data_IF_682445678194
#
_entry.id   IF_682445678194
#
_cell.length_a   1.000
_cell.length_b   1.000
_cell.length_c   1.000
_cell.angle_alpha   90.00
_cell.angle_beta   90.00
_cell.angle_gamma   90.00
#
_symmetry.space_group_name_H-M   'P 1'
#
loop_
_entity.id
_entity.type
_entity.pdbx_description
1 polymer ?
#
# COMPACT_ATOMS: atom_id res chain seq x y z
N UNK A 1 18.13 -11.03 -8.78
CA UNK A 1 19.01 -10.50 -8.43
C UNK A 1 17.66 -9.16 -7.80
N UNK A 2 17.50 -8.15 -6.42
CA UNK A 2 17.12 -7.40 -6.11
C UNK A 2 17.89 -6.37 -6.50
N UNK A 3 17.23 -5.31 -7.36
CA UNK A 3 17.66 -3.92 -7.68
C UNK A 3 17.49 -3.13 -6.44
N UNK A 4 19.06 -2.78 -5.66
CA UNK A 4 18.59 -1.51 -5.01
C UNK A 4 17.84 -0.38 -5.49
N UNK A 5 17.88 0.10 -4.52
CA UNK A 5 17.44 1.69 -4.43
C UNK A 5 18.30 2.86 -4.25
N UNK A 6 18.31 3.77 -5.26
CA UNK A 6 19.48 4.50 -4.88
C UNK A 6 19.75 5.32 -3.59
N UNK A 7 18.29 6.03 -2.85
CA UNK A 7 18.20 6.23 -1.57
C UNK A 7 17.40 5.79 -0.66
N UNK A 8 18.14 5.94 0.41
CA UNK A 8 16.56 5.36 1.55
C UNK A 8 16.92 6.37 2.64
N UNK A 9 15.32 6.23 3.25
CA UNK A 9 15.45 7.32 4.32
C UNK A 9 14.53 6.45 6.31
N UNK A 10 14.97 7.17 6.94
CA UNK A 10 14.26 6.58 7.78
C UNK A 10 12.78 6.55 8.13
N UNK A 11 12.35 5.48 8.42
CA UNK A 11 10.92 5.58 8.36
C UNK A 11 9.92 6.11 9.54
N UNK A 12 11.03 6.16 10.75
CA UNK A 12 10.05 6.86 11.79
C UNK A 12 9.60 5.35 12.89
N UNK A 13 9.92 4.32 12.32
CA UNK A 13 9.25 3.04 12.89
C UNK A 13 9.83 1.75 13.05
N UNK A 14 10.38 1.60 14.13
CA UNK A 14 11.67 0.97 14.67
C UNK A 14 11.50 -0.77 14.06
N UNK A 15 10.33 -1.61 13.61
CA UNK A 15 10.49 -2.18 13.16
C UNK A 15 10.79 -2.41 11.28
N UNK A 16 10.56 -1.45 11.36
CA UNK A 16 10.76 -1.24 9.40
C UNK A 16 12.07 -0.98 9.55
N UNK A 17 13.01 0.02 10.27
CA UNK A 17 13.86 0.30 9.81
C UNK A 17 13.94 1.76 8.42
N UNK A 18 14.90 1.22 7.48
CA UNK A 18 14.81 2.43 6.51
C UNK A 18 13.81 1.80 4.94
N UNK A 19 13.43 3.06 4.27
CA UNK A 19 12.66 3.03 2.87
C UNK A 19 13.27 3.64 1.55
N UNK A 20 12.77 3.62 0.79
CA UNK A 20 13.29 4.23 -0.18
C UNK A 20 12.93 5.54 0.16
N UNK A 21 13.62 6.66 -0.44
CA UNK A 21 13.68 8.23 -0.30
C UNK A 21 11.96 8.54 -0.82
N UNK A 22 11.51 7.92 -2.62
CA UNK A 22 10.98 7.97 -2.79
C UNK A 22 9.38 7.65 -2.16
N UNK A 23 9.10 7.21 -1.71
CA UNK A 23 7.96 6.22 -0.76
C UNK A 23 7.35 7.39 0.29
N UNK A 24 5.95 7.82 -0.03
CA UNK A 24 5.24 8.70 0.62
C UNK A 24 4.24 7.94 1.54
N UNK A 25 4.08 8.59 2.38
CA UNK A 25 3.24 8.14 3.16
C UNK A 25 1.67 8.56 3.38
N UNK A 26 0.74 7.64 3.20
CA UNK A 26 -0.78 8.66 2.42
C UNK A 26 -1.85 7.37 3.39
N UNK A 27 -2.81 7.76 4.03
CA UNK A 27 -3.71 7.44 4.42
C UNK A 27 -4.59 6.48 3.24
N UNK A 28 -4.79 5.46 3.48
CA UNK A 28 -5.31 4.33 2.81
C UNK A 28 -6.27 4.61 1.91
N UNK A 29 -7.58 5.29 2.63
CA UNK A 29 -8.55 5.82 2.19
C UNK A 29 -9.04 6.62 0.50
N UNK A 30 -7.47 6.87 0.10
CA UNK A 30 -7.02 7.75 -0.81
C UNK A 30 -6.24 6.84 -1.85
N UNK A 31 -5.75 5.84 -1.59
CA UNK A 31 -4.99 5.03 -2.57
C UNK A 31 -5.83 4.06 -2.80
N UNK A 32 -7.33 3.19 -2.34
CA UNK A 32 -7.89 2.48 -3.09
C UNK A 32 -9.32 2.40 -2.54
N UNK A 33 -9.92 1.47 -2.76
CA UNK A 33 -11.08 1.06 -2.56
C UNK A 33 -11.24 -0.09 -1.20
N UNK A 34 -11.70 -0.16 -0.57
CA UNK A 34 -11.77 -0.46 0.83
C UNK A 34 -13.19 -1.69 0.27
N UNK A 35 -13.15 -3.19 -0.31
CA UNK A 35 -14.35 -3.88 -0.13
C UNK A 35 -14.23 -4.97 0.97
N UNK A 36 -14.98 -4.90 1.85
CA UNK A 36 -15.40 -5.79 2.80
C UNK A 36 -15.61 -6.98 2.13
N UNK A 37 -15.10 -8.09 2.83
CA UNK A 37 -15.09 -9.83 2.33
C UNK A 37 -16.11 -9.72 0.95
N UNK A 38 -16.16 -9.94 -0.15
CA UNK A 38 -16.58 -10.24 -1.22
C UNK A 38 -17.09 -12.37 -0.88
N UNK A 39 -18.10 -12.05 0.34
CA UNK A 39 -18.55 -13.32 0.08
C UNK A 39 -19.16 -13.69 -1.12
N UNK A 40 -18.42 -14.99 -1.64
CA UNK A 40 -18.12 -15.11 -3.08
C UNK A 40 -19.88 -15.03 -3.96
N UNK A 41 -20.29 -13.88 -3.61
CA UNK A 41 -21.50 -13.62 -5.07
C UNK A 41 -21.13 -13.38 -6.43
N UNK A 42 -21.51 -14.72 -7.41
CA UNK A 42 -21.27 -15.12 -8.68
C UNK A 42 -21.33 -13.29 -9.86
N UNK A 43 -22.31 -12.35 -8.90
CA UNK A 43 -22.82 -11.60 -9.99
C UNK A 43 -22.35 -10.19 -8.88
N UNK A 44 -21.53 -9.33 -10.19
CA UNK A 44 -20.85 -8.50 -9.92
C UNK A 44 -21.89 -7.72 -10.42
N UNK A 45 -22.58 -6.93 -9.04
CA UNK A 45 -23.13 -5.81 -9.23
C UNK A 45 -22.58 -4.58 -8.51
N UNK A 46 -22.57 -3.86 -10.36
CA UNK A 46 -21.55 -2.60 -10.41
C UNK A 46 -22.21 -1.64 -9.37
N UNK A 47 -21.07 -0.89 -9.30
CA UNK A 47 -21.32 0.30 -8.22
C UNK A 47 -20.08 0.89 -7.55
N UNK A 48 -19.53 1.48 -8.27
CA UNK A 48 -19.27 3.06 -8.15
C UNK A 48 -18.48 3.08 -10.18
#
# INVERSE_FOLDING_TARGET
MKKPYLKYKDSGIDWIGEIPEHWEVKPIKYVGEIVLGKMLTPDDKGGY
#
